data_IF_305693050991
#
_entry.id   IF_305693050991
#
_cell.length_a   1.000
_cell.length_b   1.000
_cell.length_c   1.000
_cell.angle_alpha   90.00
_cell.angle_beta   90.00
_cell.angle_gamma   90.00
#
_symmetry.space_group_name_H-M   'P 1'
#
loop_
_entity.id
_entity.type
_entity.pdbx_description
1 polymer ?
#
# COMPACT_ATOMS: atom_id res chain seq x y z
N UNK A 1 2.99 0.33 -3.66
CA UNK A 1 3.57 0.24 -2.16
C UNK A 1 1.99 -0.65 -1.45
N UNK A 2 0.98 -0.66 -2.36
CA UNK A 2 -0.09 -0.94 -1.92
C UNK A 2 -0.39 -2.36 -2.38
N UNK A 3 -0.09 -2.25 -3.87
CA UNK A 3 -0.13 -3.63 -4.75
C UNK A 3 1.16 -4.42 -3.31
N UNK A 4 2.23 -3.80 -3.04
CA UNK A 4 3.22 -4.74 -2.33
C UNK A 4 2.32 -5.19 -0.89
N UNK A 5 2.26 -4.26 -0.68
CA UNK A 5 1.43 -4.29 0.98
C UNK A 5 0.21 -5.55 0.78
N UNK A 6 -0.53 -5.71 -0.28
CA UNK A 6 -1.84 -6.78 -0.50
C UNK A 6 -0.67 -7.77 -0.84
N UNK A 7 0.17 -8.00 -1.60
CA UNK A 7 1.23 -9.20 -2.10
C UNK A 7 1.87 -9.68 -0.54
N UNK A 8 2.39 -8.92 0.40
CA UNK A 8 2.49 -8.91 1.55
C UNK A 8 2.26 -9.88 2.08
N UNK A 9 1.01 -9.47 2.46
CA UNK A 9 -0.34 -9.56 3.33
C UNK A 9 -0.60 -10.99 3.15
N UNK A 10 -1.42 -11.31 1.45
CA UNK A 10 -1.34 -12.39 0.90
C UNK A 10 -0.29 -13.55 1.30
N UNK A 11 0.74 -13.52 1.27
CA UNK A 11 2.15 -14.40 1.25
C UNK A 11 2.65 -14.66 2.89
N UNK A 12 2.40 -13.51 3.64
CA UNK A 12 2.81 -13.70 5.34
C UNK A 12 1.62 -14.86 6.08
N UNK A 13 1.22 -15.81 5.73
CA UNK A 13 0.62 -17.05 6.72
C UNK A 13 -0.46 -16.76 7.50
N UNK A 14 -0.66 -15.39 7.73
CA UNK A 14 -2.22 -15.11 8.03
C UNK A 14 -3.35 -15.06 7.20
N UNK A 15 -3.44 -15.15 6.47
CA UNK A 15 -4.69 -15.29 5.33
C UNK A 15 -4.67 -16.73 5.04
N UNK A 16 -3.66 -17.93 5.07
CA UNK A 16 -3.77 -19.24 4.55
C UNK A 16 -4.85 -19.72 5.26
N UNK A 17 -5.60 -19.06 6.38
CA UNK A 17 -7.26 -19.92 6.62
C UNK A 17 -8.15 -19.35 5.90
N UNK A 18 -8.10 -18.24 5.58
CA UNK A 18 -8.98 -16.81 5.23
C UNK A 18 -9.34 -17.36 3.72
N UNK A 19 -9.31 -18.09 3.06
CA UNK A 19 -9.30 -18.66 1.39
C UNK A 19 -9.34 -17.37 1.03
N UNK A 20 -8.27 -17.34 -0.31
CA UNK A 20 -8.07 -16.28 -1.07
C UNK A 20 -9.66 -14.99 -1.75
N UNK A 21 -10.30 -15.89 -1.75
CA UNK A 21 -11.94 -15.60 -1.72
C UNK A 21 -12.30 -14.41 -1.50
N UNK A 22 -12.27 -14.67 0.16
CA UNK A 22 -13.27 -13.54 1.68
C UNK A 22 -12.33 -12.09 1.81
N UNK A 23 -11.24 -12.38 1.96
CA UNK A 23 -10.47 -11.25 1.65
C UNK A 23 -10.60 -10.18 0.73
N UNK A 24 -10.74 -11.00 -1.02
CA UNK A 24 -10.61 -10.35 -2.06
C UNK A 24 -12.25 -9.70 -2.47
N UNK A 25 -13.28 -10.49 -1.86
CA UNK A 25 -14.41 -10.28 -2.10
C UNK A 25 -14.71 -9.09 -0.86
N UNK A 26 -14.03 -8.57 -0.13
CA UNK A 26 -14.46 -7.57 0.66
C UNK A 26 -13.33 -6.42 0.26
N UNK A 27 -12.35 -6.58 -0.07
CA UNK A 27 -11.69 -5.72 -0.94
C UNK A 27 -12.72 -5.19 -2.29
N UNK A 28 -13.20 -6.08 -2.27
CA UNK A 28 -14.02 -5.67 -3.94
C UNK A 28 -15.10 -4.90 -3.96
N UNK A 29 -16.18 -5.13 -2.99
CA UNK A 29 -17.52 -5.25 -2.85
C UNK A 29 -17.71 -3.21 -1.90
N UNK A 30 -16.53 -2.57 -2.28
CA UNK A 30 -16.57 -1.48 -2.05
C UNK A 30 -15.80 -0.16 -2.90
N UNK A 31 -15.87 -0.87 -4.24
CA UNK A 31 -14.94 -0.33 -5.51
C UNK A 31 -16.01 0.51 -5.81
N UNK A 32 -15.60 2.09 -5.92
CA UNK A 32 -16.19 2.68 -6.45
C UNK A 32 -16.75 2.71 -7.70
N UNK A 33 -18.27 2.36 -8.03
CA UNK A 33 -18.22 1.97 -10.02
C UNK A 33 -18.49 3.43 -10.44
N UNK A 34 -18.31 5.07 -9.93
CA UNK A 34 -18.13 5.62 -11.05
C UNK A 34 -16.95 5.66 -12.20
N UNK A 35 -16.63 6.05 -12.60
CA UNK A 35 -15.93 5.76 -14.07
C UNK A 35 -15.04 6.21 -13.78
N UNK A 36 -14.52 6.97 -12.83
CA UNK A 36 -13.37 7.53 -12.19
C UNK A 36 -12.74 6.13 -11.32
N UNK A 37 -13.49 5.53 -10.54
CA UNK A 37 -13.27 4.76 -9.81
C UNK A 37 -13.22 3.65 -10.50
N UNK A 38 -13.48 2.55 -11.91
CA UNK A 38 -13.18 2.02 -12.55
C UNK A 38 -12.01 2.06 -13.31
N UNK A 39 -11.18 3.52 -13.78
CA UNK A 39 -10.14 3.66 -14.08
C UNK A 39 -8.84 3.49 -13.07
N UNK A 40 -9.21 3.45 -11.36
CA UNK A 40 -8.34 3.90 -10.38
C UNK A 40 -8.18 2.00 -10.13
N UNK A 41 -9.28 1.33 -10.39
CA UNK A 41 -9.38 0.05 -10.63
C UNK A 41 -8.47 -0.90 -11.20
N UNK A 42 -8.54 -0.69 -12.66
CA UNK A 42 -7.66 -0.46 -13.49
C UNK A 42 -6.47 -0.58 -13.82
N UNK A 43 -6.02 0.75 -13.02
CA UNK A 43 -4.50 0.69 -12.82
C UNK A 43 -3.69 -0.12 -11.84
N UNK A 44 -4.95 -0.10 -10.93
CA UNK A 44 -4.41 -0.77 -9.29
C UNK A 44 -4.21 -2.21 -9.57
N UNK A 45 -5.37 -2.74 -10.60
CA UNK A 45 -4.45 -4.15 -11.12
C UNK A 45 -4.12 -5.18 -12.04
N UNK A 46 -3.40 -3.72 -13.01
CA UNK A 46 -2.69 -3.95 -13.99
C UNK A 46 -1.45 -3.78 -12.73
N UNK A 47 -1.20 -2.65 -11.98
CA UNK A 47 -0.11 -2.54 -11.21
C UNK A 47 0.43 -4.18 -10.45
N UNK A 48 -0.63 -4.69 -9.72
CA UNK A 48 -0.71 -5.74 -8.90
C UNK A 48 -0.44 -7.36 -9.65
N UNK A 49 -0.95 -7.36 -10.95
CA UNK A 49 -0.36 -8.08 -12.33
C UNK A 49 1.25 -8.37 -12.28
N UNK A 50 1.53 -6.85 -12.85
CA UNK A 50 2.77 -6.79 -13.33
C UNK A 50 4.02 -7.20 -12.01
N UNK A 51 3.49 -6.69 -10.87
CA UNK A 51 4.25 -7.16 -9.45
C UNK A 51 4.07 -8.71 -9.43
N UNK A 52 3.22 -9.52 -9.70
CA UNK A 52 3.10 -11.06 -9.36
C UNK A 52 3.49 -11.55 -10.78
N UNK A 53 3.31 -10.44 -11.76
CA UNK A 53 4.41 -11.28 -13.20
C UNK A 53 5.81 -11.23 -13.11
N UNK A 54 6.43 -10.49 -12.16
CA UNK A 54 8.34 -10.17 -11.89
C UNK A 54 8.58 -11.09 -10.43
N UNK A 55 9.47 -12.34 -11.16
CA UNK A 55 9.36 -13.24 -10.54
C UNK A 55 10.41 -13.22 -9.38
N UNK A 56 11.33 -12.19 -9.52
CA UNK A 56 12.17 -11.97 -7.89
C UNK A 56 11.37 -11.09 -7.42
N UNK A 57 10.30 -10.26 -7.52
CA UNK A 57 9.72 -10.34 -6.33
C UNK A 57 8.43 -10.74 -5.79
N UNK A 58 7.51 -11.94 -6.60
CA UNK A 58 7.41 -13.44 -6.73
C UNK A 58 8.52 -14.09 -5.67
N UNK A 59 9.05 -14.52 -5.94
CA UNK A 59 9.99 -15.49 -4.82
C UNK A 59 10.68 -14.37 -3.64
N UNK A 60 11.24 -13.61 -3.87
CA UNK A 60 11.62 -12.39 -2.69
C UNK A 60 10.09 -12.92 -1.71
N UNK A 61 8.94 -12.61 -1.66
CA UNK A 61 7.73 -12.38 -0.88
C UNK A 61 7.49 -13.75 -0.70
N UNK A 62 7.79 -14.81 -1.12
CA UNK A 62 7.28 -16.44 -0.85
C UNK A 62 8.43 -17.06 -0.26
N UNK A 63 9.52 -16.29 -0.56
CA UNK A 63 10.96 -17.21 0.06
C UNK A 63 11.27 -18.50 -0.61
N UNK A 64 10.87 -18.15 -1.89
CA UNK A 64 10.69 -19.37 -3.10
C UNK A 64 10.07 -20.34 -2.86
N UNK A 65 8.91 -20.68 -1.38
CA UNK A 65 8.27 -21.34 -1.48
C UNK A 65 6.52 -21.77 -2.70
N UNK A 66 6.96 -22.90 -3.69
CA UNK A 66 6.09 -22.97 -4.78
C UNK A 66 4.75 -22.73 -4.70
N UNK A 67 3.85 -23.27 -2.82
CA UNK A 67 2.46 -23.29 -2.51
C UNK A 67 2.08 -21.90 -2.74
N UNK A 68 3.05 -20.64 -2.50
CA UNK A 68 2.91 -18.96 -2.13
C UNK A 68 2.73 -18.44 -3.37
N UNK A 69 3.61 -19.28 -4.36
CA UNK A 69 4.39 -18.38 -5.75
C UNK A 69 2.89 -18.61 -6.45
N UNK A 70 2.15 -20.12 -6.25
CA UNK A 70 0.54 -20.19 -6.68
C UNK A 70 -0.29 -19.82 -6.55
N UNK A 71 0.12 -19.24 -5.26
CA UNK A 71 -1.17 -18.23 -4.45
C UNK A 71 -1.15 -17.08 -5.49
N UNK A 72 0.04 -16.23 -5.61
CA UNK A 72 0.15 -15.20 -6.56
C UNK A 72 -0.41 -15.29 -7.61
N UNK A 73 0.00 -16.36 -8.49
CA UNK A 73 -1.08 -17.08 -9.70
C UNK A 73 -1.86 -17.05 -9.89
N UNK A 74 -2.60 -17.01 -8.80
CA UNK A 74 -4.50 -17.77 -8.83
C UNK A 74 -4.46 -16.05 -8.29
N UNK A 75 -4.16 -15.27 -7.86
CA UNK A 75 -4.68 -13.84 -7.95
C UNK A 75 -4.71 -13.07 -8.91
N UNK A 76 -3.54 -13.37 -10.01
CA UNK A 76 -3.38 -12.57 -11.27
C UNK A 76 -4.62 -13.13 -12.04
N UNK A 77 -4.80 -14.42 -11.90
CA UNK A 77 -6.43 -15.11 -12.38
C UNK A 77 -7.61 -14.86 -12.17
N UNK A 78 -7.91 -14.32 -10.90
CA UNK A 78 -9.12 -13.66 -10.31
C UNK A 78 -8.84 -12.19 -10.71
N UNK A 79 -8.10 -11.49 -10.52
CA UNK A 79 -7.71 -9.80 -11.16
C UNK A 79 -8.09 -9.75 -12.60
N UNK A 80 -7.76 -11.01 -13.21
CA UNK A 80 -7.86 -10.83 -14.99
C UNK A 80 -9.30 -11.37 -15.16
N UNK A 81 -9.99 -11.76 -14.67
CA UNK A 81 -11.19 -12.01 -14.88
C UNK A 81 -12.29 -10.49 -14.30
N UNK A 82 -11.77 -10.38 -13.60
CA UNK A 82 -12.38 -8.68 -13.13
C UNK A 82 -12.13 -7.59 -13.83
N UNK A 83 -11.35 -7.85 -14.41
CA UNK A 83 -10.45 -6.85 -15.43
C UNK A 83 -10.83 -6.83 -16.79
N UNK A 84 -11.21 -8.23 -16.84
CA UNK A 84 -11.89 -8.40 -18.24
C UNK A 84 -13.09 -7.73 -18.76
N UNK A 85 -14.48 -7.42 -18.11
CA UNK A 85 -15.48 -6.91 -18.24
C UNK A 85 -14.96 -5.69 -18.66
N UNK A 86 -14.34 -4.36 -17.68
CA UNK A 86 -13.39 -3.48 -18.07
C UNK A 86 -12.74 -3.40 -19.58
N UNK A 87 -12.19 -3.94 -19.63
CA UNK A 87 -10.95 -3.98 -20.91
C UNK A 87 -12.21 -4.00 -22.00
N UNK A 88 -12.71 -5.23 -21.97
CA UNK A 88 -13.44 -5.25 -22.95
C UNK A 88 -14.46 -4.05 -23.55
N UNK A 89 -14.58 -2.76 -22.25
CA UNK A 89 -15.14 -2.28 -23.18
C UNK A 89 -14.59 -1.05 -23.56
N UNK A 90 -14.05 -0.77 -24.78
CA UNK A 90 -13.08 0.04 -25.38
C UNK A 90 -13.54 1.32 -25.01
N UNK A 91 -14.56 2.29 -25.05
CA UNK A 91 -14.78 3.41 -24.50
C UNK A 91 -14.57 3.79 -23.20
N UNK A 92 -14.64 3.18 -22.25
CA UNK A 92 -14.69 3.06 -20.95
C UNK A 92 -12.49 2.97 -20.22
N UNK A 93 -12.08 1.98 -21.57
CA UNK A 93 -10.41 2.33 -21.05
C UNK A 93 -9.50 3.25 -21.93
N UNK A 94 -9.95 3.92 -23.11
CA UNK A 94 -9.81 4.94 -23.40
C UNK A 94 -9.75 6.06 -22.74
N UNK A 95 -11.38 6.57 -21.97
CA UNK A 95 -11.29 6.90 -21.11
C UNK A 95 -10.67 7.10 -19.30
N UNK A 96 -10.09 6.28 -19.23
CA UNK A 96 -8.85 5.56 -18.16
C UNK A 96 -8.35 5.89 -18.73
N UNK A 97 -7.54 6.45 -19.90
CA UNK A 97 -6.04 6.05 -20.34
C UNK A 97 -4.79 7.20 -19.45
N UNK A 98 -5.69 8.40 -19.20
CA UNK A 98 -4.91 9.82 -18.64
C UNK A 98 -4.97 9.52 -16.87
N UNK A 99 -5.80 8.56 -16.39
CA UNK A 99 -6.01 8.30 -15.07
C UNK A 99 -4.26 7.53 -15.10
N UNK A 100 -4.50 6.26 -15.77
CA UNK A 100 -3.92 5.07 -15.74
C UNK A 100 -2.89 5.56 -16.05
N UNK A 101 -2.37 6.73 -16.81
CA UNK A 101 -0.95 6.98 -16.93
C UNK A 101 -0.33 8.05 -15.94
N UNK A 102 -1.27 8.86 -14.68
CA UNK A 102 -1.09 9.52 -13.94
C UNK A 102 -1.22 8.74 -12.58
N UNK A 103 -1.86 7.82 -12.47
CA UNK A 103 -1.50 6.45 -12.00
C UNK A 103 -0.25 5.75 -11.39
N UNK A 104 -0.12 5.28 -13.10
CA UNK A 104 1.42 4.39 -13.60
C UNK A 104 2.31 5.24 -12.60
N UNK A 105 2.37 6.61 -13.29
CA UNK A 105 3.44 7.75 -12.85
C UNK A 105 3.37 7.86 -11.25
N UNK A 106 2.33 8.12 -10.80
CA UNK A 106 2.74 7.87 -9.42
C UNK A 106 3.08 6.92 -8.27
N UNK A 107 2.92 5.64 -9.14
CA UNK A 107 3.17 4.57 -8.50
C UNK A 107 4.57 4.18 -8.46
N UNK A 108 5.03 4.37 -9.59
CA UNK A 108 6.80 4.31 -10.13
C UNK A 108 7.02 5.18 -8.71
N UNK A 109 7.18 6.20 -8.78
CA UNK A 109 7.51 7.30 -7.53
C UNK A 109 7.56 6.88 -6.19
N UNK A 110 6.11 6.06 -6.02
CA UNK A 110 5.95 6.14 -4.57
C UNK A 110 7.30 4.66 -4.43
N UNK A 111 7.08 3.48 -5.77
CA UNK A 111 8.28 2.70 -5.47
C UNK A 111 9.43 3.00 -5.26
N UNK A 112 10.20 3.95 -6.56
CA UNK A 112 11.46 4.42 -5.91
C UNK A 112 11.68 4.93 -4.75
N UNK A 113 10.72 5.68 -4.26
CA UNK A 113 10.60 5.90 -2.57
C UNK A 113 10.69 5.14 -1.49
N UNK A 114 9.85 4.10 -1.96
CA UNK A 114 9.86 3.35 -0.92
C UNK A 114 11.15 2.05 -0.95
N UNK A 115 11.41 1.58 -1.87
CA UNK A 115 12.71 1.46 -2.32
C UNK A 115 14.15 2.18 -1.51
N UNK A 116 13.81 3.69 -1.78
CA UNK A 116 15.13 4.38 -1.27
C UNK A 116 14.76 4.13 0.31
N UNK A 117 13.57 4.63 1.09
CA UNK A 117 13.52 4.07 2.57
C UNK A 117 13.66 2.70 2.97
N UNK A 118 13.86 2.07 1.81
CA UNK A 118 13.69 0.37 2.34
C UNK A 118 15.30 0.48 2.75
N UNK A 119 15.97 0.31 1.61
CA UNK A 119 17.94 0.29 1.66
C UNK A 119 18.07 1.10 2.85
N UNK A 120 17.34 2.75 3.15
CA UNK A 120 18.17 3.33 4.58
C UNK A 120 17.63 2.33 5.76
N UNK A 121 16.62 1.64 5.54
CA UNK A 121 16.65 0.82 6.75
C UNK A 121 17.40 -0.28 7.27
N UNK A 122 17.53 -1.02 6.08
CA UNK A 122 18.92 -2.24 5.73
C UNK A 122 20.02 -1.61 6.24
N UNK A 123 20.60 -0.19 6.00
CA UNK A 123 21.70 0.41 6.43
C UNK A 123 21.49 0.30 8.00
N UNK A 124 20.83 0.76 8.32
CA UNK A 124 20.28 0.69 9.95
C UNK A 124 20.17 -0.17 10.59
N UNK A 125 20.98 -0.89 11.38
CA UNK A 125 21.18 -2.34 11.85
C UNK A 125 19.59 -2.00 12.88
N UNK A 126 19.85 -1.20 13.67
CA UNK A 126 18.67 -1.41 14.93
C UNK A 126 17.47 -1.03 14.41
N UNK A 127 17.33 -0.05 13.28
CA UNK A 127 15.74 -0.08 12.50
C UNK A 127 15.46 -1.52 12.34
N UNK A 128 16.17 -2.11 11.90
CA UNK A 128 15.98 -3.57 11.21
C UNK A 128 15.42 -4.55 11.92
N UNK A 129 16.18 -4.52 13.21
CA UNK A 129 16.20 -5.45 14.55
C UNK A 129 14.67 -5.59 14.96
N UNK A 130 14.01 -3.65 15.00
CA UNK A 130 13.06 -3.38 15.70
C UNK A 130 11.98 -4.11 14.85
N UNK A 131 12.26 -3.51 13.02
CA UNK A 131 11.00 -3.92 12.38
C UNK A 131 10.95 -5.45 11.93
N UNK A 132 11.72 -6.18 12.18
CA UNK A 132 11.90 -7.68 12.00
C UNK A 132 11.83 -8.54 13.66
N UNK A 133 12.08 -7.74 14.44
CA UNK A 133 11.97 -8.40 15.82
C UNK A 133 13.38 -9.65 15.80
N UNK A 134 14.22 -8.74 15.09
CA UNK A 134 15.68 -9.63 14.61
C UNK A 134 15.35 -11.15 14.08
N UNK A 135 14.23 -11.49 13.66
CA UNK A 135 14.40 -12.77 12.73
C UNK A 135 14.90 -12.16 11.68
N UNK A 136 15.94 -13.66 11.24
CA UNK A 136 16.88 -13.31 10.38
C UNK A 136 16.12 -14.05 9.07
N UNK A 137 14.87 -14.51 9.17
CA UNK A 137 14.40 -14.85 7.76
C UNK A 137 13.46 -13.81 7.46
N UNK A 138 13.49 -12.58 8.37
CA UNK A 138 12.69 -11.38 7.86
C UNK A 138 13.51 -10.95 7.12
N UNK A 139 14.75 -10.45 8.21
CA UNK A 139 15.81 -9.89 7.61
C UNK A 139 16.60 -9.68 5.91
N UNK A 140 16.26 -11.59 5.19
CA UNK A 140 16.56 -11.87 4.40
C UNK A 140 15.53 -11.30 3.59
N UNK A 141 14.22 -11.41 3.93
CA UNK A 141 13.30 -11.30 2.79
C UNK A 141 13.08 -9.68 2.47
N UNK A 142 13.43 -8.67 3.42
CA UNK A 142 13.88 -7.67 3.19
C UNK A 142 14.98 -7.17 2.37
N UNK A 143 15.57 -7.57 2.48
CA UNK A 143 16.80 -7.56 1.55
C UNK A 143 16.76 -8.14 -0.09
N UNK A 144 15.82 -9.28 -0.03
CA UNK A 144 15.77 -9.88 -1.45
C UNK A 144 14.63 -8.93 -2.42
N UNK A 145 13.62 -8.51 -0.88
CA UNK A 145 12.48 -7.54 -2.09
C UNK A 145 13.34 -6.17 -2.31
N UNK A 146 14.17 -5.74 -1.72
CA UNK A 146 14.68 -4.26 -2.14
C UNK A 146 15.61 -4.45 -3.12
N UNK A 147 16.48 -5.62 -3.16
CA UNK A 147 17.25 -6.27 -4.73
C UNK A 147 16.23 -6.30 -5.65
N UNK A 148 14.83 -7.04 -5.78
CA UNK A 148 14.13 -6.84 -6.45
C UNK A 148 13.78 -5.74 -7.28
N UNK A 149 13.50 -4.83 -6.24
CA UNK A 149 12.97 -3.59 -6.40
C UNK A 149 13.69 -2.49 -7.10
N UNK A 150 14.95 -2.98 -6.78
CA UNK A 150 15.67 -1.98 -6.93
C UNK A 150 16.03 -1.55 -8.52
N UNK A 151 16.06 -2.53 -9.45
CA UNK A 151 16.40 -1.92 -10.79
C UNK A 151 15.54 -1.35 -11.43
N UNK A 152 14.05 -1.33 -10.56
CA UNK A 152 12.74 -0.44 -10.99
C UNK A 152 13.09 1.01 -10.48
N UNK A 153 13.82 1.10 -9.33
CA UNK A 153 14.04 1.91 -8.75
C UNK A 153 14.86 3.20 -9.46
N UNK A 154 15.90 2.38 -9.63
CA UNK A 154 16.99 2.63 -10.89
C UNK A 154 16.28 3.24 -12.30
N UNK A 155 15.78 2.62 -12.63
CA UNK A 155 14.98 3.18 -14.13
C UNK A 155 13.94 4.36 -13.84
N UNK A 156 12.96 4.31 -12.75
CA UNK A 156 12.80 5.61 -12.54
C UNK A 156 13.66 6.94 -12.12
N UNK A 157 14.58 6.69 -11.50
CA UNK A 157 15.34 7.99 -11.50
C UNK A 157 16.34 8.64 -12.26
N UNK A 158 16.79 7.41 -13.39
CA UNK A 158 17.33 7.88 -14.63
C UNK A 158 16.56 8.17 -15.67
N UNK A 159 15.08 8.33 -15.47
CA UNK A 159 13.93 9.10 -16.07
C UNK A 159 13.86 10.57 -16.05
N UNK A 160 14.33 11.65 -16.56
CA UNK A 160 14.48 12.75 -16.08
C UNK A 160 13.31 13.57 -15.72
N UNK A 161 12.74 13.18 -16.64
CA UNK A 161 10.77 13.75 -16.69
C UNK A 161 10.40 12.80 -15.81
N UNK A 162 10.56 11.73 -15.60
CA UNK A 162 10.02 11.14 -14.22
C UNK A 162 10.07 10.92 -12.77
N UNK A 163 11.66 11.44 -12.54
CA UNK A 163 11.72 12.11 -11.58
C UNK A 163 11.78 13.29 -10.96
N UNK A 164 11.66 13.91 -12.36
CA UNK A 164 10.88 15.57 -11.88
C UNK A 164 9.82 15.63 -11.33
N UNK A 165 8.85 14.56 -11.97
CA UNK A 165 7.49 14.96 -11.82
C UNK A 165 7.42 14.01 -10.23
N UNK A 166 8.00 13.17 -9.56
CA UNK A 166 8.07 12.21 -8.57
C UNK A 166 8.80 13.18 -7.39
N UNK A 167 9.40 14.40 -8.15
CA UNK A 167 10.20 15.15 -6.56
C UNK A 167 9.16 16.25 -6.11
N UNK A 168 8.05 16.48 -7.30
CA UNK A 168 7.27 18.03 -7.72
C UNK A 168 5.79 17.48 -6.78
N UNK A 169 5.37 16.03 -6.90
CA UNK A 169 4.27 15.91 -6.85
C UNK A 169 3.98 14.45 -5.92
N UNK A 170 5.34 13.82 -5.85
CA UNK A 170 4.77 12.67 -5.04
C UNK A 170 5.63 13.05 -3.74
N UNK A 171 5.03 12.66 -2.61
CA UNK A 171 5.62 12.19 -1.20
C UNK A 171 5.16 11.40 -0.38
N UNK A 172 5.79 10.23 0.16
CA UNK A 172 5.37 8.60 0.73
C UNK A 172 4.33 9.42 1.99
N UNK A 173 4.99 10.66 2.11
CA UNK A 173 4.63 10.67 3.40
C UNK A 173 3.14 11.88 3.54
N UNK A 174 2.81 11.85 2.18
CA UNK A 174 1.37 12.73 1.68
C UNK A 174 0.19 11.73 2.25
N UNK A 175 1.10 9.91 1.58
CA UNK A 175 -0.31 9.39 2.04
C UNK A 175 -0.54 8.62 2.69
N UNK A 176 1.06 8.73 4.02
CA UNK A 176 0.79 8.59 5.12
C UNK A 176 -0.31 9.98 5.54
N UNK A 177 -0.43 10.83 5.60
CA UNK A 177 -1.26 12.16 5.81
C UNK A 177 -2.94 11.55 5.36
N UNK A 178 -2.89 11.18 4.23
CA UNK A 178 -4.11 10.48 3.67
C UNK A 178 -4.78 9.24 4.45
N UNK A 179 -4.66 8.10 5.01
CA UNK A 179 -4.73 7.28 5.87
C UNK A 179 -4.53 7.47 6.74
N UNK A 180 -3.94 8.39 7.67
CA UNK A 180 -4.13 9.09 8.90
C UNK A 180 -5.50 9.47 9.05
N UNK A 181 -5.79 10.38 8.02
CA UNK A 181 -6.67 11.25 7.97
C UNK A 181 -7.95 10.45 8.02
N UNK A 182 -8.01 9.42 7.28
CA UNK A 182 -9.11 8.79 7.38
C UNK A 182 -9.36 7.79 8.35
N UNK A 183 -8.07 7.22 8.78
CA UNK A 183 -8.02 6.20 10.20
C UNK A 183 -8.43 7.20 11.41
N UNK A 184 -8.44 8.29 11.65
CA UNK A 184 -8.94 9.71 12.95
C UNK A 184 -10.68 9.71 12.16
N UNK A 185 -10.55 9.72 10.89
CA UNK A 185 -12.40 10.06 10.93
C UNK A 185 -12.92 8.58 11.13
N UNK A 186 -12.49 7.68 10.76
CA UNK A 186 -13.03 6.32 11.09
C UNK A 186 -13.47 5.88 12.67
N UNK A 187 -12.16 6.47 13.24
CA UNK A 187 -12.09 6.29 15.04
C UNK A 187 -13.14 7.42 15.45
N UNK A 188 -13.76 8.34 14.72
CA UNK A 188 -14.72 9.44 15.52
C UNK A 188 -16.24 9.20 14.65
N UNK A 189 -16.32 8.26 14.33
CA UNK A 189 -17.50 7.53 13.69
C UNK A 189 -18.01 5.84 14.83
N UNK A 190 -18.65 6.04 15.81
CA UNK A 190 -18.78 4.94 17.18
C UNK A 190 -20.02 3.79 16.37
N UNK A 191 -20.51 4.57 15.57
CA UNK A 191 -21.64 3.32 14.78
C UNK A 191 -21.03 2.14 13.71
N UNK A 192 -20.52 3.03 12.77
CA UNK A 192 -18.75 2.30 12.07
C UNK A 192 -18.04 1.66 12.59
N UNK A 193 -17.27 2.19 13.86
CA UNK A 193 -16.39 1.25 14.39
C UNK A 193 -17.01 0.12 15.01
N UNK A 194 -18.08 0.70 15.91
CA UNK A 194 -18.96 -0.59 16.30
C UNK A 194 -19.35 -1.96 15.29
N UNK A 195 -19.76 -1.23 14.39
CA UNK A 195 -20.11 -2.25 13.27
C UNK A 195 -18.86 -3.15 12.95
N UNK A 196 -17.81 -2.85 12.65
CA UNK A 196 -16.23 -3.32 12.41
C UNK A 196 -16.01 -4.17 12.82
N UNK A 197 -16.18 -3.78 14.39
CA UNK A 197 -15.42 -4.82 15.41
C UNK A 197 -16.79 -5.37 16.22
N UNK A 198 -17.61 -5.54 15.45
CA UNK A 198 -18.87 -6.32 16.24
C UNK A 198 -18.95 -6.19 17.61
N UNK A 199 -18.76 -4.78 18.15
CA UNK A 199 -18.94 -4.28 19.06
C UNK A 199 -18.23 -4.48 20.41
N UNK A 200 -16.95 -5.64 20.08
CA UNK A 200 -15.83 -5.78 20.63
C UNK A 200 -15.08 -4.00 21.04
N UNK A 201 -15.59 -4.05 22.47
CA UNK A 201 -15.23 -2.88 23.26
C UNK A 201 -13.40 -2.33 23.36
N UNK A 202 -13.43 -3.88 24.01
CA UNK A 202 -11.24 -3.79 23.68
C UNK A 202 -10.56 -3.07 22.28
N UNK A 203 -11.14 -4.05 21.30
CA UNK A 203 -10.58 -3.50 19.89
C UNK A 203 -11.14 -2.12 19.05
N UNK A 204 -12.27 -1.68 19.58
CA UNK A 204 -12.80 -0.27 19.55
C UNK A 204 -11.92 0.63 20.22
N UNK A 205 -11.37 0.55 21.68
CA UNK A 205 -10.93 1.29 22.03
C UNK A 205 -9.23 1.17 21.76
N UNK A 206 -8.56 0.20 22.17
CA UNK A 206 -7.14 -0.11 20.84
C UNK A 206 -7.48 0.66 19.87
N UNK A 207 -8.41 0.44 18.69
CA UNK A 207 -8.40 1.69 17.61
C UNK A 207 -8.83 3.16 17.41
N UNK A 208 -9.67 3.75 18.99
CA UNK A 208 -9.13 5.08 18.97
C UNK A 208 -8.18 5.25 19.74
N UNK A 209 -7.37 4.51 20.50
CA UNK A 209 -5.92 4.94 21.00
C UNK A 209 -4.99 5.23 19.80
N UNK A 210 -5.25 4.12 19.21
CA UNK A 210 -4.01 4.38 17.40
C UNK A 210 -4.54 5.57 17.46
N UNK A 211 -6.10 5.79 16.69
CA UNK A 211 -6.11 6.99 16.16
C UNK A 211 -5.71 8.38 16.40
N UNK A 212 -6.08 8.86 18.20
CA UNK A 212 -5.33 9.30 18.79
C UNK A 212 -3.91 9.76 18.42
N UNK A 213 -2.98 8.72 18.26
CA UNK A 213 -1.54 9.07 18.28
C UNK A 213 -1.33 9.57 16.67
N UNK A 214 -2.06 8.62 15.77
CA UNK A 214 -2.29 9.19 14.31
C UNK A 214 -2.43 10.64 13.90
N UNK A 215 -3.38 11.12 14.70
CA UNK A 215 -4.04 12.50 14.99
C UNK A 215 -3.08 13.35 15.43
N UNK A 216 -1.92 12.85 16.60
CA UNK A 216 -0.88 14.17 17.02
C UNK A 216 0.68 13.62 15.60
N UNK A 217 0.34 12.71 15.17
CA UNK A 217 1.40 12.50 13.93
C UNK A 217 0.95 13.68 12.85
N UNK A 218 -0.12 13.38 12.57
CA UNK A 218 -0.96 14.16 11.32
C UNK A 218 -0.70 16.29 11.92
N UNK A 219 -1.02 16.67 13.11
CA UNK A 219 -0.58 17.27 13.48
C UNK A 219 1.05 17.96 13.06
N UNK A 220 1.93 17.16 13.88
CA UNK A 220 3.20 17.19 13.57
C UNK A 220 3.54 17.71 12.11
N UNK A 221 2.87 16.82 11.35
CA UNK A 221 3.29 16.83 9.63
C UNK A 221 2.78 18.01 9.08
N UNK A 222 1.50 18.10 9.51
CA UNK A 222 1.00 19.95 8.93
C UNK A 222 1.41 20.81 9.30
N UNK A 223 2.20 21.15 10.29
CA UNK A 223 3.67 22.00 10.73
C UNK A 223 4.74 21.98 9.81
N UNK A 224 5.12 21.09 8.57
CA UNK A 224 5.36 21.42 7.46
C UNK A 224 4.77 21.65 6.52
N UNK A 225 4.96 22.86 6.34
CA UNK A 225 4.13 23.78 4.97
C UNK A 225 4.76 23.20 3.98
N UNK A 226 6.06 23.25 3.05
CA UNK A 226 6.34 22.41 2.05
C UNK A 226 5.58 20.99 1.91
N UNK A 227 5.84 19.63 3.15
CA UNK A 227 4.93 18.93 3.10
C UNK A 227 3.51 19.21 2.40
N UNK A 228 2.64 20.08 3.14
CA UNK A 228 1.36 20.55 3.14
C UNK A 228 1.28 20.95 1.92
N UNK A 229 1.95 21.72 1.26
CA UNK A 229 1.78 22.66 -0.21
C UNK A 229 2.26 21.31 -1.72
N UNK A 230 2.80 20.23 -1.35
CA UNK A 230 3.00 18.89 -2.00
C UNK A 230 2.06 18.09 -1.72
N UNK A 231 1.16 17.71 -0.76
CA UNK A 231 0.28 16.91 -0.39
C UNK A 231 -0.87 17.01 -1.05
N UNK A 232 -1.62 18.65 -0.90
CA UNK A 232 -2.51 19.56 -1.65
C UNK A 232 -2.77 18.88 -3.11
N UNK A 233 -1.44 18.91 -3.69
CA UNK A 233 -1.09 18.83 -5.19
C UNK A 233 -1.07 17.23 -5.47
N UNK A 234 -1.14 16.39 -4.41
CA UNK A 234 -1.20 14.76 -5.06
C UNK A 234 -2.68 14.40 -5.40
N UNK A 235 -2.75 13.66 -6.46
CA UNK A 235 -3.53 13.41 -7.13
C UNK A 235 -4.32 12.62 -5.84
N UNK A 236 -5.63 12.26 -6.29
CA UNK A 236 -6.59 11.65 -4.88
C UNK A 236 -6.61 9.66 -5.48
N UNK A 237 -4.98 9.33 -6.22
CA UNK A 237 -4.97 7.41 -6.62
C UNK A 237 -5.41 6.85 -5.31
N UNK A 238 -6.02 7.34 -4.04
CA UNK A 238 -6.37 6.54 -2.93
C UNK A 238 -7.64 6.69 -2.41
N UNK A 239 -8.90 5.76 -3.37
CA UNK A 239 -10.18 5.79 -2.88
C UNK A 239 -10.19 4.28 -1.76
N UNK A 240 -9.09 5.39 -0.42
CA UNK A 240 -9.49 4.14 0.53
C UNK A 240 -10.69 4.53 1.06
N UNK A 241 -11.52 3.67 1.34
CA UNK A 241 -12.32 3.01 2.18
C UNK A 241 -11.70 2.51 3.50
N UNK A 242 -11.45 3.19 4.41
CA UNK A 242 -10.77 2.58 5.64
C UNK A 242 -11.48 1.58 6.52
N UNK A 243 -12.75 1.63 6.17
CA UNK A 243 -13.79 0.45 6.97
C UNK A 243 -13.18 -0.76 6.60
N UNK A 244 -12.40 -1.03 5.75
CA UNK A 244 -11.67 -2.93 5.78
C UNK A 244 -10.71 -2.54 6.52
N UNK A 245 -9.79 -1.91 7.03
CA UNK A 245 -8.59 -2.44 7.33
C UNK A 245 -8.35 -2.58 9.10
N UNK A 246 -8.11 -3.66 9.15
CA UNK A 246 -8.42 -4.43 10.41
C UNK A 246 -7.03 -3.81 11.37
N UNK A 247 -7.30 -3.50 12.53
CA UNK A 247 -6.22 -3.62 13.60
C UNK A 247 -5.10 -4.27 12.98
N UNK A 248 -5.25 -5.46 12.69
CA UNK A 248 -3.31 -6.22 12.49
C UNK A 248 -2.99 -5.75 11.37
N UNK A 249 -3.79 -4.66 10.11
CA UNK A 249 -3.42 -4.44 9.05
C UNK A 249 -2.43 -3.26 9.34
N UNK A 250 -2.80 -2.59 10.68
CA UNK A 250 -1.81 -1.04 10.62
C UNK A 250 -0.27 -2.22 11.55
N UNK A 251 0.42 -1.49 10.89
CA UNK A 251 1.96 -2.22 11.10
C UNK A 251 2.30 -1.24 12.89
N UNK A 252 2.33 -3.00 13.29
CA UNK A 252 1.87 -3.02 15.06
C UNK A 252 3.30 -2.10 15.49
N UNK A 253 4.65 -1.46 14.54
CA UNK A 253 5.73 -0.83 14.77
C UNK A 253 5.54 0.50 14.28
N UNK A 254 4.14 1.09 14.05
CA UNK A 254 3.95 2.39 14.43
C UNK A 254 4.09 3.31 15.79
N UNK A 255 4.13 2.11 16.75
CA UNK A 255 3.88 2.40 18.25
C UNK A 255 5.82 2.56 18.07
N UNK A 256 6.00 3.55 18.66
CA UNK A 256 7.20 4.06 19.04
C UNK A 256 8.50 3.50 18.88
N UNK A 257 9.45 4.72 17.88
CA UNK A 257 11.09 4.75 17.90
C UNK A 257 11.35 5.31 16.05
N UNK A 258 10.27 5.58 15.24
CA UNK A 258 10.93 6.30 14.23
C UNK A 258 11.50 7.48 14.77
N UNK A 259 12.90 7.68 15.31
CA UNK A 259 13.36 8.97 15.31
C UNK A 259 13.67 9.86 14.52
N UNK A 260 12.91 10.67 14.24
CA UNK A 260 13.38 11.99 12.95
C UNK A 260 14.44 12.49 13.73
N UNK A 261 15.75 11.91 13.08
CA UNK A 261 17.03 12.73 13.07
C UNK A 261 16.92 13.61 12.45
N UNK A 262 16.86 14.65 12.79
CA UNK A 262 17.07 16.25 11.83
C UNK A 262 18.99 16.05 11.35
#
# INVERSE_FOLDING_TARGET
MRSLFVLVTLTTGAFAQMGAVGLFGILMKKLDNSPQGQCHQLSLFTNIIDLANNPKVVDALTGGDPSKAQMSQALVSILNAQMDPIKANKATVDNCQPTIATDNEVTDCLESQAVTQLNNILANQTAVDAMTKSNPQNVDMLKKLSAALDDKAKAVKANATESGFCDSTVDVRCIGQKIMTQFVKLASDDAALNAHFANNATQVQQFKDGAAKAQTRLDEQRKDEKLTGVCGKMPNILPIDIGSVTLDDLPSGMGIGMGMGM
#
